data_IF_113666838315
#
_entry.id   IF_113666838315
#
_cell.length_a   1.000
_cell.length_b   1.000
_cell.length_c   1.000
_cell.angle_alpha   90.00
_cell.angle_beta   90.00
_cell.angle_gamma   90.00
#
_symmetry.space_group_name_H-M   'P 1'
#
loop_
_entity.id
_entity.type
_entity.pdbx_description
1 polymer ?
#
# COMPACT_ATOMS: atom_id res chain seq x y z
N UNK A 1 24.79 41.88 19.18
CA UNK A 1 24.78 40.51 18.32
C UNK A 1 23.66 40.40 17.36
N UNK A 2 24.27 40.73 16.06
CA UNK A 2 23.40 40.00 15.03
C UNK A 2 23.12 39.14 14.74
N UNK A 3 21.84 38.45 15.11
CA UNK A 3 21.21 37.65 14.38
C UNK A 3 21.53 36.86 12.99
N UNK A 4 22.46 35.83 12.93
CA UNK A 4 22.55 35.73 11.35
C UNK A 4 20.86 34.27 10.71
N UNK A 5 20.19 35.49 10.16
CA UNK A 5 18.90 34.85 9.66
C UNK A 5 19.20 33.89 8.44
N UNK A 6 19.85 32.73 8.64
CA UNK A 6 19.79 31.29 7.97
C UNK A 6 18.42 31.55 6.82
N UNK A 7 18.26 31.71 5.50
CA UNK A 7 17.00 31.21 4.78
C UNK A 7 17.32 29.41 4.51
N UNK A 8 16.09 29.31 4.42
CA UNK A 8 15.93 27.91 4.19
C UNK A 8 16.54 27.11 2.60
N UNK A 9 16.58 28.47 1.68
CA UNK A 9 17.07 28.29 0.66
C UNK A 9 18.88 28.66 0.70
N UNK A 10 18.84 28.81 1.86
CA UNK A 10 20.83 28.80 1.69
C UNK A 10 21.53 27.49 2.33
N UNK A 11 20.54 26.88 2.88
CA UNK A 11 20.36 25.54 3.37
C UNK A 11 21.56 24.22 1.83
N UNK A 12 22.33 23.66 2.00
CA UNK A 12 22.74 22.92 0.87
C UNK A 12 21.33 21.57 0.58
N UNK A 13 21.14 21.31 -0.29
CA UNK A 13 20.38 20.07 -0.82
C UNK A 13 20.37 18.50 -0.33
N UNK A 14 21.77 18.35 0.42
CA UNK A 14 21.64 17.15 1.49
C UNK A 14 20.62 17.40 2.66
N UNK A 15 21.31 18.68 3.58
CA UNK A 15 20.40 19.21 4.33
C UNK A 15 18.90 19.63 3.81
N UNK A 16 18.30 19.85 3.19
CA UNK A 16 17.24 20.13 2.34
C UNK A 16 16.39 18.71 2.66
N UNK A 17 17.24 17.79 1.73
CA UNK A 17 16.46 16.41 1.84
C UNK A 17 16.34 15.93 3.20
N UNK A 18 17.40 15.85 4.22
CA UNK A 18 17.30 15.34 5.28
C UNK A 18 15.78 15.76 6.33
N UNK A 19 16.29 17.27 6.46
CA UNK A 19 14.65 18.14 6.47
C UNK A 19 13.08 17.77 6.19
N UNK A 20 13.09 17.64 4.80
CA UNK A 20 12.04 17.10 3.61
C UNK A 20 11.76 15.20 4.29
N UNK A 21 12.73 14.62 4.77
CA UNK A 21 12.14 13.04 4.47
C UNK A 21 11.38 13.38 6.18
N UNK A 22 11.65 14.16 6.99
CA UNK A 22 11.12 14.20 8.58
C UNK A 22 9.56 14.41 8.44
N UNK A 23 9.28 15.28 7.63
CA UNK A 23 7.92 15.78 6.75
C UNK A 23 6.68 14.66 6.19
N UNK A 24 5.67 14.69 6.20
CA UNK A 24 4.82 14.18 5.46
C UNK A 24 5.09 14.20 3.71
N UNK A 25 4.90 13.28 2.91
CA UNK A 25 5.25 13.04 1.87
C UNK A 25 4.39 13.97 0.76
N UNK A 26 2.96 13.94 1.32
CA UNK A 26 1.61 14.42 0.55
C UNK A 26 1.55 16.21 0.85
N UNK A 27 2.18 16.40 2.35
CA UNK A 27 2.35 18.19 2.69
C UNK A 27 3.32 18.51 1.50
N UNK A 28 5.28 17.77 1.72
CA UNK A 28 5.82 18.04 0.73
C UNK A 28 5.79 18.16 -0.86
N UNK A 29 5.25 17.34 -1.19
CA UNK A 29 4.49 17.27 -2.46
C UNK A 29 3.29 18.54 -2.95
N UNK A 30 2.71 18.44 -1.82
CA UNK A 30 1.80 19.36 -2.28
C UNK A 30 2.16 20.79 -2.01
N UNK A 31 3.38 21.01 -0.97
CA UNK A 31 3.35 22.35 -0.75
C UNK A 31 4.54 22.78 -1.55
N UNK A 32 5.44 21.83 -2.06
CA UNK A 32 6.58 22.56 -2.83
C UNK A 32 7.13 22.14 -4.61
N UNK A 33 6.09 21.42 -4.79
CA UNK A 33 5.58 21.16 -6.16
C UNK A 33 5.18 22.39 -6.91
N UNK A 34 6.18 23.08 -7.87
CA UNK A 34 5.69 24.16 -8.73
C UNK A 34 6.34 25.13 -8.13
N UNK A 35 6.92 25.15 -6.68
CA UNK A 35 7.29 26.92 -6.03
C UNK A 35 8.21 27.42 -6.71
N UNK A 36 9.65 26.26 -6.99
CA UNK A 36 10.69 26.88 -7.03
C UNK A 36 11.62 25.49 -7.72
N UNK A 37 12.61 25.83 -8.79
CA UNK A 37 13.10 24.47 -9.77
C UNK A 37 13.56 23.74 -8.70
N UNK A 38 14.74 24.32 -7.72
CA UNK A 38 15.19 23.76 -6.42
C UNK A 38 14.64 22.61 -5.98
N UNK A 39 13.52 22.92 -5.20
CA UNK A 39 12.61 22.23 -4.81
C UNK A 39 11.85 21.22 -5.34
N UNK A 40 11.19 21.59 -6.78
CA UNK A 40 11.02 20.72 -7.36
C UNK A 40 12.22 19.25 -7.95
N UNK A 41 13.50 19.85 -8.25
CA UNK A 41 14.34 18.78 -8.15
C UNK A 41 14.74 18.01 -7.19
N UNK A 42 14.56 18.62 -5.75
CA UNK A 42 14.73 17.91 -4.37
C UNK A 42 13.41 17.20 -4.29
N UNK A 43 12.45 17.23 -4.40
CA UNK A 43 10.60 16.76 -4.22
C UNK A 43 10.60 15.93 -5.17
N UNK A 44 10.97 15.48 -6.23
CA UNK A 44 11.33 14.63 -7.36
C UNK A 44 12.64 13.62 -7.50
N UNK A 45 13.47 13.80 -6.59
CA UNK A 45 14.18 12.74 -6.28
C UNK A 45 14.27 11.68 -5.84
N UNK A 46 14.61 10.21 -6.46
CA UNK A 46 14.53 9.02 -6.64
C UNK A 46 14.49 8.89 -4.33
N UNK A 47 15.38 9.14 -3.85
CA UNK A 47 15.71 9.05 -2.24
C UNK A 47 14.34 9.53 -1.71
N UNK A 48 13.43 10.94 -2.31
CA UNK A 48 12.37 10.95 -1.80
C UNK A 48 11.11 10.44 -2.57
N UNK A 49 10.79 10.17 -3.65
CA UNK A 49 10.04 9.59 -4.56
C UNK A 49 9.72 8.38 -4.59
N UNK A 50 10.47 7.74 -3.85
CA UNK A 50 10.88 6.04 -4.21
C UNK A 50 9.85 5.41 -2.56
N UNK A 51 9.62 6.09 -1.77
CA UNK A 51 8.33 5.62 -0.47
C UNK A 51 7.32 6.90 -0.60
N UNK A 52 6.12 6.88 -0.51
CA UNK A 52 5.01 7.58 -0.39
C UNK A 52 4.06 7.10 0.26
N UNK A 53 3.73 7.99 1.50
CA UNK A 53 2.69 8.13 1.89
C UNK A 53 2.22 9.24 1.78
N UNK A 54 0.53 8.66 1.13
CA UNK A 54 -0.07 9.42 0.65
C UNK A 54 -1.80 9.29 1.51
N UNK A 55 -1.58 9.53 2.87
CA UNK A 55 -2.58 10.34 3.80
C UNK A 55 -1.86 11.27 5.11
N UNK A 56 -3.18 11.74 5.94
CA UNK A 56 -2.72 12.51 6.82
C UNK A 56 -2.81 11.31 8.22
N UNK A 57 -1.55 11.50 8.79
CA UNK A 57 -1.45 10.71 10.30
C UNK A 57 -1.77 11.64 11.44
N UNK A 58 -2.36 11.54 12.65
CA UNK A 58 -2.60 12.34 13.52
C UNK A 58 -2.86 12.02 14.77
N UNK A 59 -2.31 11.47 16.06
CA UNK A 59 -2.35 10.69 17.29
C UNK A 59 -3.31 9.10 16.86
N UNK A 60 -2.32 8.70 15.86
CA UNK A 60 -2.58 7.13 15.54
C UNK A 60 -3.69 7.21 14.62
N UNK A 61 -4.25 8.59 14.44
CA UNK A 61 -5.65 8.57 13.31
C UNK A 61 -5.20 8.59 12.01
N UNK A 62 -5.31 7.50 11.15
CA UNK A 62 -5.50 7.76 9.72
C UNK A 62 -6.58 8.67 9.15
N UNK A 63 -6.27 9.15 8.24
CA UNK A 63 -7.08 10.20 7.13
C UNK A 63 -6.72 10.92 6.35
N UNK A 64 -8.12 10.38 5.44
CA UNK A 64 -7.92 10.80 4.34
C UNK A 64 -7.02 12.33 3.93
N UNK A 65 -6.22 12.77 2.70
CA UNK A 65 -5.79 13.93 1.96
C UNK A 65 -7.31 14.40 2.17
N UNK A 66 -7.29 16.08 2.26
CA UNK A 66 -7.90 17.01 1.75
C UNK A 66 -8.17 16.65 -0.31
N UNK A 67 -9.65 16.95 -0.26
CA UNK A 67 -9.86 16.77 -1.92
C UNK A 67 -8.92 17.52 -2.93
N UNK A 68 -8.62 18.88 -2.48
CA UNK A 68 -7.94 19.73 -2.90
C UNK A 68 -6.06 19.50 -3.59
N UNK A 69 -5.76 18.90 -2.39
CA UNK A 69 -5.18 18.43 -2.07
C UNK A 69 -4.37 16.87 -3.28
N UNK A 70 -5.64 16.43 -2.87
CA UNK A 70 -5.42 14.93 -3.88
C UNK A 70 -5.71 14.78 -4.97
N UNK A 71 -6.58 15.92 -5.83
CA UNK A 71 -6.72 16.12 -7.03
C UNK A 71 -5.64 16.80 -7.68
N UNK A 72 -4.92 17.65 -6.64
CA UNK A 72 -3.58 18.39 -7.39
C UNK A 72 -2.51 17.02 -7.43
N UNK A 73 -2.03 16.70 -6.55
CA UNK A 73 -1.36 15.02 -6.34
C UNK A 73 -1.36 14.16 -7.70
N UNK A 74 -2.73 13.35 -8.07
CA UNK A 74 -3.09 13.14 -9.43
C UNK A 74 -2.99 13.57 -9.87
N UNK A 75 -3.68 14.53 -10.63
CA UNK A 75 -3.13 15.68 -12.16
C UNK A 75 -2.46 16.01 -12.19
N UNK A 76 -1.27 16.38 -11.22
CA UNK A 76 0.50 17.03 -11.62
C UNK A 76 1.46 16.27 -10.57
N UNK A 77 1.20 15.82 -9.86
CA UNK A 77 2.56 15.26 -9.50
C UNK A 77 2.73 13.51 -9.29
N UNK A 78 2.02 13.10 -9.41
CA UNK A 78 1.78 11.40 -9.72
C UNK A 78 2.19 11.53 -10.69
N UNK A 79 1.99 12.11 -11.81
CA UNK A 79 2.56 11.59 -13.61
C UNK A 79 3.99 12.03 -13.61
N UNK A 80 4.61 12.98 -12.28
CA UNK A 80 6.28 13.08 -12.56
C UNK A 80 6.88 12.43 -12.50
N UNK A 81 6.47 11.77 -11.12
CA UNK A 81 7.23 11.04 -10.32
C UNK A 81 6.83 9.54 -10.31
N UNK A 82 5.74 9.00 -10.80
CA UNK A 82 5.00 7.77 -11.23
C UNK A 82 6.34 6.39 -11.41
N UNK A 83 7.39 6.89 -12.08
CA UNK A 83 8.49 5.90 -12.33
C UNK A 83 9.39 5.49 -11.57
N UNK A 84 9.48 6.31 -10.25
CA UNK A 84 10.49 6.49 -9.31
C UNK A 84 9.37 5.72 -8.27
N UNK A 85 8.33 5.21 -7.87
CA UNK A 85 7.63 5.29 -6.61
C UNK A 85 7.99 3.92 -6.62
N UNK A 86 8.68 3.07 -5.31
CA UNK A 86 8.82 1.79 -4.81
C UNK A 86 7.82 1.20 -3.91
N UNK A 87 7.63 2.04 -3.27
CA UNK A 87 6.19 1.84 -1.91
C UNK A 87 5.59 2.94 -1.65
N UNK A 88 4.60 2.68 -2.05
CA UNK A 88 2.91 3.67 -1.87
C UNK A 88 2.11 2.89 -0.58
N UNK A 89 2.38 4.01 0.09
CA UNK A 89 0.89 3.87 1.19
C UNK A 89 -0.44 4.80 1.22
N UNK A 90 -1.74 4.37 1.28
CA UNK A 90 -2.31 5.08 0.83
C UNK A 90 -3.54 4.73 1.75
N UNK A 91 -4.55 5.40 1.63
CA UNK A 91 -5.96 5.60 2.85
C UNK A 91 -6.90 4.57 2.03
N UNK A 92 -8.12 3.63 2.19
CA UNK A 92 -8.38 3.04 1.57
C UNK A 92 -9.55 3.85 0.18
N UNK A 93 -10.11 4.89 0.92
CA UNK A 93 -10.99 6.05 0.49
C UNK A 93 -10.63 6.56 -0.95
N UNK A 94 -9.33 7.05 -0.95
CA UNK A 94 -8.24 7.24 -1.78
C UNK A 94 -7.51 6.81 -2.57
N UNK A 95 -7.43 5.57 -2.37
CA UNK A 95 -7.29 4.11 -3.11
C UNK A 95 -7.06 4.40 -4.73
N UNK A 96 -8.22 4.42 -5.39
CA UNK A 96 -8.77 3.90 -6.43
C UNK A 96 -8.53 5.31 -7.85
N UNK A 97 -8.99 6.43 -6.91
CA UNK A 97 -8.03 7.89 -7.20
C UNK A 97 -6.76 7.94 -7.66
N UNK A 98 -6.02 7.27 -7.08
CA UNK A 98 -4.84 7.46 -6.83
C UNK A 98 -3.75 6.29 -7.61
N UNK A 99 -4.14 5.14 -7.65
CA UNK A 99 -4.21 4.25 -8.83
C UNK A 99 -4.18 4.22 -9.87
N UNK A 100 -5.92 4.81 -10.07
CA UNK A 100 -5.96 5.18 -11.78
C UNK A 100 -5.35 6.52 -12.20
N UNK A 101 -4.70 7.46 -11.06
CA UNK A 101 -4.16 8.20 -11.80
C UNK A 101 -3.06 8.51 -13.19
N UNK A 102 -2.31 7.25 -12.57
CA UNK A 102 -1.16 7.17 -13.82
C UNK A 102 -0.28 5.61 -13.75
N UNK A 103 0.28 4.98 -14.30
CA UNK A 103 1.27 3.51 -14.37
C UNK A 103 2.14 3.53 -13.20
N UNK A 104 2.55 2.33 -12.23
CA UNK A 104 3.57 2.72 -11.40
C UNK A 104 4.77 1.15 -11.70
N UNK A 105 5.15 1.69 -13.10
CA UNK A 105 6.11 0.68 -13.12
C UNK A 105 7.05 0.10 -12.76
N UNK A 106 7.54 0.50 -11.10
CA UNK A 106 8.26 0.32 -10.56
C UNK A 106 7.79 -0.01 -9.06
N UNK A 107 6.50 -0.21 -8.86
CA UNK A 107 5.72 -0.49 -7.73
C UNK A 107 5.68 -1.69 -7.27
N UNK A 108 6.69 -2.03 -5.87
CA UNK A 108 6.76 -3.48 -5.17
C UNK A 108 6.17 -3.60 -4.24
N UNK A 109 5.86 -2.72 -3.34
CA UNK A 109 4.60 -3.04 -2.49
C UNK A 109 3.94 -1.34 -2.45
N UNK A 110 2.51 -1.88 -2.43
CA UNK A 110 1.46 -1.11 -2.02
C UNK A 110 0.93 -1.49 -0.45
N UNK A 111 0.70 0.01 0.54
CA UNK A 111 0.00 -0.72 1.73
C UNK A 111 -1.39 0.04 1.43
N UNK A 112 -2.12 -0.61 2.16
CA UNK A 112 -3.32 -0.14 2.42
C UNK A 112 -3.64 0.56 3.61
N UNK A 113 -4.64 1.38 4.36
CA UNK A 113 -4.95 1.80 5.50
C UNK A 113 -6.28 2.23 5.44
N UNK A 114 -7.09 2.66 6.87
CA UNK A 114 -8.22 2.87 7.01
C UNK A 114 -9.46 1.79 5.91
N UNK A 115 -8.64 0.60 5.81
CA UNK A 115 -10.09 -0.53 5.08
C UNK A 115 -10.43 -1.11 6.46
N UNK A 116 -11.73 -0.75 6.20
CA UNK A 116 -12.89 -1.54 7.33
C UNK A 116 -12.54 -2.98 6.55
N UNK A 117 -12.39 -3.83 8.27
CA UNK A 117 -11.68 -4.96 7.84
C UNK A 117 -13.06 -6.04 7.30
N UNK A 118 -14.37 -6.04 7.58
CA UNK A 118 -15.43 -6.63 6.55
C UNK A 118 -15.31 -6.52 5.45
N UNK A 119 -14.98 -5.34 4.73
CA UNK A 119 -15.10 -4.70 3.75
C UNK A 119 -13.82 -5.30 2.70
N UNK A 120 -12.86 -5.63 3.52
CA UNK A 120 -11.30 -6.24 3.19
C UNK A 120 -11.49 -7.64 3.10
N UNK A 121 -12.14 -8.35 4.33
CA UNK A 121 -12.34 -9.91 4.28
C UNK A 121 -13.59 -10.12 2.48
N UNK A 122 -14.53 -9.52 2.45
CA UNK A 122 -15.10 -9.67 1.33
C UNK A 122 -14.59 -9.60 0.16
N UNK A 123 -13.61 -8.36 0.03
CA UNK A 123 -12.83 -8.44 -1.63
C UNK A 123 -11.86 -9.66 -1.74
N UNK A 124 -11.48 -10.26 -0.18
CA UNK A 124 -10.10 -11.53 -0.76
C UNK A 124 -10.95 -12.88 -0.90
N UNK A 125 -12.57 -12.59 -0.40
CA UNK A 125 -13.17 -14.60 -0.32
C UNK A 125 -13.60 -14.64 -2.08
N UNK A 126 -13.45 -13.57 -2.61
CA UNK A 126 -14.14 -13.82 -4.18
C UNK A 126 -13.18 -13.68 -5.22
N UNK A 127 -11.75 -13.32 -4.87
CA UNK A 127 -11.16 -13.11 -5.88
C UNK A 127 -10.01 -13.71 -5.88
N UNK A 128 -9.08 -14.39 -7.24
CA UNK A 128 -7.50 -14.40 -6.89
C UNK A 128 -7.01 -13.40 -7.10
N UNK A 129 -5.83 -13.01 -6.09
CA UNK A 129 -5.13 -11.54 -5.70
C UNK A 129 -4.20 -11.86 -7.14
N UNK A 130 -4.20 -11.03 -7.45
CA UNK A 130 -2.55 -10.68 -8.61
C UNK A 130 -1.63 -9.55 -8.28
N UNK A 131 -2.17 -9.12 -6.91
CA UNK A 131 -1.16 -7.64 -6.42
C UNK A 131 -1.02 -8.21 -4.80
N UNK A 132 0.16 -8.59 -4.36
CA UNK A 132 0.48 -9.14 -3.18
C UNK A 132 0.13 -7.85 -2.34
N UNK A 133 -0.74 -7.75 -1.74
CA UNK A 133 -1.32 -6.71 -0.63
C UNK A 133 -0.57 -7.25 0.67
N UNK A 134 1.00 -6.54 0.45
CA UNK A 134 1.84 -6.74 1.59
C UNK A 134 1.67 -6.16 3.43
N UNK A 135 0.86 -5.36 3.39
CA UNK A 135 0.21 -4.56 4.69
C UNK A 135 -1.54 -4.15 4.18
N UNK A 136 -1.80 -4.26 5.44
CA UNK A 136 -3.33 -3.70 5.70
C UNK A 136 -3.30 -3.06 7.00
N UNK A 137 -3.32 -1.74 7.22
CA UNK A 137 -3.22 -1.13 8.78
C UNK A 137 -5.22 -1.08 8.83
N UNK A 138 -5.87 -2.02 10.24
CA UNK A 138 -6.67 -1.66 10.26
C UNK A 138 -6.55 -0.93 12.10
N UNK A 139 -6.61 0.51 11.87
CA UNK A 139 -6.64 0.95 12.83
C UNK A 139 -7.82 1.59 13.05
N UNK A 140 -7.91 0.49 14.29
CA UNK A 140 -9.34 0.50 15.24
C UNK A 140 -8.96 -0.65 16.19
N UNK A 141 -7.76 -1.24 16.41
CA UNK A 141 -7.45 -2.70 17.35
C UNK A 141 -6.15 -2.67 17.91
N UNK A 142 -6.49 -1.26 19.72
CA UNK A 142 -5.82 -1.71 20.30
C UNK A 142 -6.89 -2.66 21.59
N UNK A 143 -8.09 -3.19 20.85
CA UNK A 143 -8.37 -4.36 21.96
C UNK A 143 -8.51 -5.31 21.88
N UNK A 144 -8.91 -5.94 20.29
CA UNK A 144 -9.40 -6.78 19.79
C UNK A 144 -8.13 -7.99 19.14
N UNK A 145 -7.08 -7.54 19.11
CA UNK A 145 -5.46 -8.51 19.24
C UNK A 145 -5.68 -9.48 19.44
N UNK A 146 -5.96 -9.30 20.92
CA UNK A 146 -6.37 -10.46 22.28
C UNK A 146 -7.02 -11.85 21.81
N UNK A 147 -8.28 -11.45 21.15
CA UNK A 147 -9.43 -12.42 20.53
C UNK A 147 -8.85 -13.10 19.54
N UNK A 148 -8.62 -12.44 18.73
CA UNK A 148 -8.12 -13.08 16.90
C UNK A 148 -7.02 -13.61 16.89
N UNK A 149 -5.94 -13.66 18.29
CA UNK A 149 -4.67 -14.76 18.11
C UNK A 149 -5.46 -16.55 18.27
N UNK A 150 -6.51 -16.48 19.52
CA UNK A 150 -7.15 -17.42 19.88
C UNK A 150 -8.50 -17.66 19.17
N UNK A 151 -8.92 -17.49 18.26
CA UNK A 151 -9.67 -17.46 16.97
C UNK A 151 -8.83 -18.38 15.95
N UNK A 152 -7.62 -17.54 15.35
CA UNK A 152 -7.02 -18.35 14.65
C UNK A 152 -5.91 -19.59 14.98
N UNK A 153 -6.24 -20.20 16.40
CA UNK A 153 -5.91 -21.19 16.37
C UNK A 153 -6.65 -22.30 16.58
N UNK A 154 -7.74 -22.48 16.41
CA UNK A 154 -9.09 -23.40 16.84
C UNK A 154 -9.46 -23.44 14.98
N UNK A 155 -9.64 -22.60 14.32
CA UNK A 155 -9.67 -22.70 13.06
C UNK A 155 -8.57 -23.83 12.22
N UNK A 156 -6.87 -23.49 12.69
CA UNK A 156 -6.31 -24.27 11.87
C UNK A 156 -5.91 -25.54 12.70
N UNK A 157 -6.90 -25.93 13.66
CA UNK A 157 -6.82 -27.57 14.42
C UNK A 157 -7.89 -27.86 13.57
N UNK A 158 -9.35 -27.27 13.31
CA UNK A 158 -10.33 -28.17 12.45
C UNK A 158 -9.85 -28.41 11.06
N UNK A 159 -9.29 -27.68 10.47
CA UNK A 159 -8.67 -28.05 9.07
C UNK A 159 -7.45 -29.05 9.01
N UNK A 160 -6.70 -29.29 9.94
CA UNK A 160 -6.06 -30.38 10.26
C UNK A 160 -6.71 -31.92 10.43
N UNK A 161 -7.92 -31.58 11.25
CA UNK A 161 -8.51 -33.06 11.36
C UNK A 161 -9.14 -33.39 10.23
N UNK A 162 -10.00 -32.58 9.41
CA UNK A 162 -10.44 -32.78 8.02
C UNK A 162 -9.37 -33.33 7.14
N UNK A 163 -8.28 -32.91 6.93
CA UNK A 163 -7.20 -33.70 6.04
C UNK A 163 -6.70 -35.52 6.76
N UNK A 164 -6.70 -35.47 7.75
CA UNK A 164 -6.55 -36.70 8.60
C UNK A 164 -8.02 -37.82 8.05
N UNK A 165 -9.12 -37.52 7.91
CA UNK A 165 -10.13 -38.33 7.87
C UNK A 165 -10.54 -39.03 5.96
N UNK A 166 -9.93 -38.12 5.23
CA UNK A 166 -10.09 -38.11 3.29
C UNK A 166 -9.16 -39.24 2.94
N UNK A 167 -9.10 -40.30 3.20
CA UNK A 167 -8.18 -41.20 2.80
C UNK A 167 -9.09 -42.46 2.73
N UNK A 168 -9.50 -42.67 1.50
CA UNK A 168 -10.10 -44.13 0.83
C UNK A 168 -10.08 -44.39 -0.59
N UNK A 169 -9.84 -45.66 -1.21
CA UNK A 169 -9.02 -45.38 -2.20
C UNK A 169 -9.67 -45.63 -3.79
N UNK A 170 -8.17 -45.25 -4.28
CA UNK A 170 -8.54 -45.07 -5.70
C UNK A 170 -9.11 -46.63 -6.59
N UNK A 171 -9.88 -46.76 -6.63
CA UNK A 171 -10.44 -47.79 -7.68
C UNK A 171 -10.36 -47.41 -9.05
N UNK A 172 -9.35 -48.52 -9.53
CA UNK A 172 -9.13 -48.63 -10.90
C UNK A 172 -9.97 -49.82 -11.92
N UNK A 173 -10.32 -48.46 -13.08
CA UNK A 173 -11.28 -49.19 -14.20
C UNK A 173 -9.92 -49.42 -15.11
N UNK A 174 -10.29 -50.61 -15.33
CA UNK A 174 -9.32 -51.45 -16.22
C UNK A 174 -10.13 -51.83 -17.44
N UNK A 175 -10.11 -51.09 -19.03
CA UNK A 175 -10.30 -50.65 -20.10
C UNK A 175 -9.68 -51.92 -20.96
N UNK A 176 -11.11 -52.63 -20.89
CA UNK A 176 -10.24 -54.20 -22.15
C UNK A 176 -11.42 -53.79 -23.54
N UNK A 177 -10.70 -53.15 -24.35
CA UNK A 177 -11.39 -53.20 -25.75
C UNK A 177 -10.83 -54.04 -26.52
N UNK A 178 -12.04 -55.18 -26.94
CA UNK A 178 -11.48 -56.24 -27.94
C UNK A 178 -12.21 -55.71 -29.18
N UNK A 179 -11.59 -55.49 -30.58
CA UNK A 179 -12.37 -55.57 -31.57
C UNK A 179 -12.05 -56.57 -32.80
N UNK A 180 -12.99 -57.08 -33.20
CA UNK A 180 -12.94 -57.81 -34.62
C UNK A 180 -13.77 -59.38 -34.56
N UNK A 181 -14.08 -59.89 -35.34
CA UNK A 181 -14.18 -59.98 -37.02
C UNK A 181 -15.70 -61.17 -37.10
N UNK A 182 -16.03 -60.94 -38.25
CA UNK A 182 -17.26 -61.07 -39.03
C UNK A 182 -18.52 -61.23 -38.33
#
# INVERSE_FOLDING_TARGET
MEHLSIKINDLPDEILILILKKLYNADVLYSLTGVNKRFNTIAHNLTFASQLTLFCEFDNVISRLPDPMLDRICSQILPLIHHKIKSLKLESTSMERILLATNYPNLNELGLYGVNVEKALSLFTGSKPQAIVRHISTDTLSKTTLELSEAKAEIFDDISQIKKKGSLPITTLDSSVDPKLT
#
